data_IF_168996025883
#
_entry.id   IF_168996025883
#
_cell.length_a   1.000
_cell.length_b   1.000
_cell.length_c   1.000
_cell.angle_alpha   90.00
_cell.angle_beta   90.00
_cell.angle_gamma   90.00
#
_symmetry.space_group_name_H-M   'P 1'
#
loop_
_entity.id
_entity.type
_entity.pdbx_description
1 polymer ?
#
# COMPACT_ATOMS: atom_id res chain seq x y z
N UNK A 1 7.84 -4.85 -17.24
CA UNK A 1 7.31 -4.63 -15.46
C UNK A 1 8.05 -5.08 -14.61
N UNK A 2 8.49 -3.62 -13.52
CA UNK A 2 9.07 -4.24 -12.54
C UNK A 2 8.45 -4.46 -11.49
N UNK A 3 8.67 -5.10 -10.34
CA UNK A 3 8.55 -5.51 -9.38
C UNK A 3 8.29 -5.04 -8.14
N UNK A 4 7.28 -5.09 -7.22
CA UNK A 4 7.67 -4.14 -6.16
C UNK A 4 7.26 -5.03 -5.22
N UNK A 5 7.76 -5.17 -4.13
CA UNK A 5 7.43 -5.86 -2.58
C UNK A 5 7.01 -4.73 -1.68
N UNK A 6 5.70 -5.02 -1.62
CA UNK A 6 5.13 -3.57 -0.83
C UNK A 6 4.63 -4.33 0.71
N UNK A 7 5.24 -4.35 1.71
CA UNK A 7 4.75 -4.12 2.98
C UNK A 7 4.01 -3.57 3.90
N UNK A 8 2.57 -3.40 4.25
CA UNK A 8 1.91 -2.44 5.33
C UNK A 8 0.99 -2.89 6.21
N UNK A 9 0.86 -2.20 6.96
CA UNK A 9 0.25 -2.99 8.41
C UNK A 9 -1.08 -2.29 8.75
N UNK A 10 -2.00 -2.89 8.50
CA UNK A 10 -3.70 -2.46 8.63
C UNK A 10 -3.29 -2.01 9.32
N UNK A 11 -4.63 -0.74 9.07
CA UNK A 11 -5.13 -0.24 10.91
C UNK A 11 -6.21 -0.87 11.44
N UNK A 12 -5.98 -1.80 11.71
CA UNK A 12 -7.16 -2.84 11.99
C UNK A 12 -7.07 -3.25 14.10
N UNK A 13 -7.97 -3.49 14.36
CA UNK A 13 -8.06 -3.66 16.39
C UNK A 13 -6.54 -4.85 16.42
N UNK A 14 -5.99 -5.46 15.20
CA UNK A 14 -5.28 -6.60 15.43
C UNK A 14 -4.24 -6.04 14.67
N UNK A 15 -2.87 -5.54 14.75
CA UNK A 15 -2.53 -4.78 13.51
C UNK A 15 -1.62 -6.16 12.45
N UNK A 16 -2.30 -6.21 11.17
CA UNK A 16 -1.73 -7.14 10.36
C UNK A 16 -1.00 -6.51 9.68
N UNK A 17 0.04 -7.69 9.41
CA UNK A 17 0.97 -7.23 8.37
C UNK A 17 0.44 -7.83 6.69
N UNK A 18 0.08 -7.05 5.90
CA UNK A 18 -0.12 -7.73 4.68
C UNK A 18 1.46 -7.42 3.92
N UNK A 19 1.57 -8.34 3.39
CA UNK A 19 2.86 -8.43 2.51
C UNK A 19 3.01 -9.16 1.04
N UNK A 20 3.14 -8.62 -0.38
CA UNK A 20 2.88 -9.31 -1.38
C UNK A 20 3.60 -8.23 -2.76
N UNK A 21 4.39 -9.08 -3.16
CA UNK A 21 5.42 -8.77 -4.25
C UNK A 21 4.22 -8.27 -5.44
N UNK A 22 4.26 -7.10 -6.09
CA UNK A 22 3.21 -7.01 -7.03
C UNK A 22 4.19 -6.43 -8.20
N UNK A 23 3.33 -6.86 -9.29
CA UNK A 23 4.27 -6.31 -10.83
C UNK A 23 3.52 -5.02 -11.02
N UNK A 24 3.90 -3.85 -11.64
CA UNK A 24 3.67 -2.40 -11.94
C UNK A 24 4.78 -1.45 -12.98
N UNK A 25 4.30 -0.81 -13.28
CA UNK A 25 4.88 -0.27 -14.30
C UNK A 25 5.36 1.39 -13.48
N UNK A 26 5.07 1.81 -12.36
CA UNK A 26 5.80 2.78 -11.72
C UNK A 26 5.17 2.21 -10.45
N UNK A 27 5.95 2.97 -9.42
CA UNK A 27 5.65 2.60 -8.18
C UNK A 27 4.15 2.93 -7.63
N UNK A 28 3.68 3.43 -8.06
CA UNK A 28 2.41 4.25 -7.68
C UNK A 28 1.08 3.43 -8.54
N UNK A 29 1.22 2.90 -9.87
CA UNK A 29 0.57 1.81 -10.08
C UNK A 29 0.49 0.42 -9.33
N UNK A 30 1.87 -0.06 -8.78
CA UNK A 30 2.00 -1.12 -7.88
C UNK A 30 1.29 -0.98 -6.41
N UNK A 31 1.47 0.27 -5.83
CA UNK A 31 0.46 0.75 -4.68
C UNK A 31 -0.92 0.46 -4.53
N UNK A 32 -1.40 1.29 -6.14
CA UNK A 32 -2.84 1.39 -6.57
C UNK A 32 -2.93 -0.23 -6.76
N UNK A 33 -2.61 -1.04 -7.14
CA UNK A 33 -2.97 -2.47 -7.52
C UNK A 33 -3.17 -2.92 -5.87
N UNK A 34 -1.90 -2.94 -5.48
CA UNK A 34 -2.34 -3.83 -3.64
C UNK A 34 -3.23 -2.98 -3.11
N UNK A 35 -3.55 -2.24 -3.06
CA UNK A 35 -4.27 -1.45 -2.68
C UNK A 35 -6.14 -1.85 -3.27
N UNK A 36 -6.52 -2.01 -4.17
CA UNK A 36 -7.85 -2.23 -4.20
C UNK A 36 -7.41 -3.99 -4.46
N UNK A 37 -6.22 -4.75 -4.56
CA UNK A 37 -6.45 -6.26 -3.62
C UNK A 37 -6.93 -6.64 -2.15
N UNK A 38 -6.10 -5.65 -1.52
CA UNK A 38 -5.89 -5.93 -0.03
C UNK A 38 -5.85 -5.51 0.95
N UNK A 39 -6.04 -4.23 0.66
CA UNK A 39 -6.16 -2.87 1.47
C UNK A 39 -7.55 -2.06 1.14
N UNK A 40 -9.02 -2.31 0.91
CA UNK A 40 -9.68 -1.44 -0.08
C UNK A 40 -10.72 -1.62 1.14
N UNK A 41 -10.65 -2.50 1.97
CA UNK A 41 -11.60 -2.48 2.94
C UNK A 41 -11.50 -1.65 4.11
N UNK A 42 -10.20 -1.31 4.48
CA UNK A 42 -9.77 -0.24 5.75
C UNK A 42 -9.52 1.18 5.14
N UNK A 43 -10.10 1.33 3.87
CA UNK A 43 -9.76 2.68 3.43
C UNK A 43 -11.27 3.03 2.32
N UNK A 44 -11.47 4.15 1.98
CA UNK A 44 -12.58 4.32 1.24
C UNK A 44 -12.10 3.45 0.01
N UNK A 45 -13.09 2.88 -1.06
CA UNK A 45 -12.88 2.24 -2.29
C UNK A 45 -12.63 3.68 -3.66
N UNK A 46 -12.39 4.42 -3.52
CA UNK A 46 -11.80 5.92 -4.17
C UNK A 46 -10.84 6.54 -4.35
N UNK A 47 -10.84 7.93 -4.93
CA UNK A 47 -9.33 8.16 -5.32
C UNK A 47 -8.75 9.10 -3.73
N UNK A 48 -9.81 9.50 -2.88
CA UNK A 48 -9.34 9.96 -1.27
C UNK A 48 -8.82 9.00 -1.17
N UNK A 49 -9.43 7.59 -0.49
CA UNK A 49 -9.30 6.37 0.28
C UNK A 49 -7.57 6.48 -0.54
N UNK A 50 -7.21 5.75 -2.06
CA UNK A 50 -6.02 5.63 -2.14
C UNK A 50 -4.85 6.55 -1.88
N UNK A 51 -5.17 8.37 -1.89
CA UNK A 51 -4.44 9.29 -1.39
C UNK A 51 -4.39 9.43 0.02
N UNK A 52 -4.59 8.64 1.06
CA UNK A 52 -4.33 8.30 2.67
C UNK A 52 -3.78 7.09 2.56
N UNK A 53 -4.12 6.13 2.17
CA UNK A 53 -3.12 5.26 2.32
C UNK A 53 -1.82 5.01 1.10
N UNK A 54 -1.98 5.90 0.36
CA UNK A 54 -0.63 6.60 -0.04
C UNK A 54 0.37 7.45 0.58
N UNK A 55 -0.06 8.03 1.55
CA UNK A 55 0.38 8.75 2.50
C UNK A 55 1.22 7.89 3.49
N UNK A 56 0.58 6.71 3.90
CA UNK A 56 1.13 5.79 4.90
C UNK A 56 2.46 5.67 4.42
N UNK A 57 3.12 5.47 3.51
CA UNK A 57 4.27 4.72 2.23
C UNK A 57 5.27 6.24 2.64
N UNK A 58 4.96 7.30 3.21
CA UNK A 58 6.13 8.52 2.75
C UNK A 58 5.71 9.44 4.13
N UNK A 59 5.10 8.78 4.85
CA UNK A 59 4.77 10.03 6.14
C UNK A 59 6.51 9.56 6.84
N UNK A 60 7.14 10.77 7.19
CA UNK A 60 8.27 10.10 7.94
C UNK A 60 8.34 9.53 9.20
N UNK A 61 7.31 10.63 10.10
CA UNK A 61 7.08 10.58 11.61
C UNK A 61 6.26 8.90 11.53
N UNK A 62 5.39 8.73 11.11
CA UNK A 62 4.11 7.40 10.45
C UNK A 62 4.30 6.39 9.93
N UNK A 63 5.11 6.45 8.86
CA UNK A 63 4.95 5.43 8.18
C UNK A 63 4.55 3.91 8.43
N UNK A 64 3.71 3.61 8.07
CA UNK A 64 3.13 1.69 8.36
C UNK A 64 3.44 1.23 6.95
N UNK A 65 3.71 1.79 6.21
CA UNK A 65 3.91 1.17 4.89
C UNK A 65 5.44 1.30 4.26
N UNK A 66 5.96 0.25 3.19
CA UNK A 66 7.32 0.08 2.43
C UNK A 66 7.03 -0.48 1.56
N UNK A 67 7.46 0.22 0.42
CA UNK A 67 7.53 -0.05 -1.09
C UNK A 67 9.39 -0.02 -1.78
N UNK A 68 9.25 -1.39 -2.07
CA UNK A 68 11.04 -1.80 -2.45
C UNK A 68 10.79 -2.44 -3.94
N UNK A 69 11.62 -1.40 -5.46
CA UNK A 69 11.78 -1.74 -6.08
C UNK A 69 12.59 -2.72 -6.58
N UNK A 70 12.27 -4.26 -7.17
CA UNK A 70 13.12 -5.20 -7.10
C UNK A 70 13.98 -5.66 -8.08
#
# INVERSE_FOLDING_TARGET
MAKFSIAFIAPADTDQLYHKIVDGDTRDAALRKFFNENISEFYSNDDQGFYYFKEDFFDETSASGSIIEL
#
